data_IF_554646578060
#
_entry.id   IF_554646578060
#
_cell.length_a   1.000
_cell.length_b   1.000
_cell.length_c   1.000
_cell.angle_alpha   90.00
_cell.angle_beta   90.00
_cell.angle_gamma   90.00
#
_symmetry.space_group_name_H-M   'P 1'
#
loop_
_entity.id
_entity.type
_entity.pdbx_description
1 polymer ?
#
# COMPACT_ATOMS: atom_id res chain seq x y z
N UNK A 1 10.02 -54.63 -24.38
CA UNK A 1 11.35 -55.55 -24.17
C UNK A 1 12.02 -54.28 -23.55
N UNK A 2 13.47 -54.97 -22.25
CA UNK A 2 14.12 -54.18 -21.96
C UNK A 2 15.14 -53.78 -22.19
N UNK A 3 15.45 -52.61 -21.47
CA UNK A 3 17.10 -52.43 -21.33
C UNK A 3 17.31 -51.16 -20.37
N UNK A 4 17.76 -51.51 -18.77
CA UNK A 4 18.07 -50.69 -17.95
C UNK A 4 19.76 -50.35 -18.40
N UNK A 5 19.86 -49.05 -17.98
CA UNK A 5 21.32 -48.98 -17.61
C UNK A 5 21.23 -48.15 -16.35
N UNK A 6 22.11 -48.18 -15.35
CA UNK A 6 22.43 -47.94 -14.04
C UNK A 6 23.89 -46.92 -14.26
N UNK A 7 23.88 -45.75 -13.42
CA UNK A 7 25.35 -45.05 -13.25
C UNK A 7 25.37 -44.30 -11.89
N UNK A 8 25.68 -45.55 -10.99
CA UNK A 8 26.30 -45.21 -9.55
C UNK A 8 27.67 -44.52 -9.81
N UNK A 9 28.29 -43.46 -9.21
CA UNK A 9 29.80 -43.19 -8.40
C UNK A 9 29.29 -42.55 -7.58
N UNK A 10 29.19 -42.30 -5.87
CA UNK A 10 30.33 -42.31 -5.15
C UNK A 10 31.21 -41.48 -4.79
N UNK A 11 30.95 -40.96 -3.34
CA UNK A 11 30.93 -40.82 -2.56
C UNK A 11 32.72 -39.62 -2.18
N UNK A 12 32.20 -38.50 -1.76
CA UNK A 12 33.40 -37.84 -1.19
C UNK A 12 32.76 -37.23 0.24
N UNK A 13 33.27 -38.43 1.25
CA UNK A 13 33.03 -38.12 2.27
C UNK A 13 33.98 -37.25 3.02
N UNK A 14 33.26 -36.32 4.04
CA UNK A 14 33.88 -35.61 5.49
C UNK A 14 33.01 -35.52 6.39
N UNK A 15 33.05 -36.66 7.24
CA UNK A 15 32.40 -35.90 8.49
C UNK A 15 34.05 -35.58 9.17
N UNK A 16 34.06 -35.10 10.29
CA UNK A 16 33.91 -35.42 11.50
C UNK A 16 32.52 -34.70 12.67
N UNK A 17 32.08 -35.59 13.72
CA UNK A 17 31.24 -35.14 14.57
C UNK A 17 32.20 -34.63 15.59
N UNK A 18 31.59 -33.01 16.33
CA UNK A 18 32.08 -32.79 17.51
C UNK A 18 31.27 -32.09 18.18
N UNK A 19 30.67 -33.10 18.59
CA UNK A 19 29.93 -32.28 19.84
C UNK A 19 29.39 -30.94 20.27
N UNK A 20 27.70 -31.51 20.52
CA UNK A 20 27.17 -31.37 22.20
C UNK A 20 26.63 -29.89 22.06
N UNK A 21 25.02 -29.55 21.54
CA UNK A 21 24.65 -29.08 22.42
C UNK A 21 23.12 -28.54 21.94
N UNK A 22 22.28 -29.77 21.33
CA UNK A 22 20.67 -29.46 21.17
C UNK A 22 19.83 -28.76 22.18
N UNK A 23 20.13 -27.53 22.33
CA UNK A 23 18.72 -26.87 22.86
C UNK A 23 18.41 -25.43 21.62
N UNK A 24 18.23 -26.16 20.77
CA UNK A 24 17.83 -24.58 19.56
C UNK A 24 16.20 -24.56 20.20
N UNK A 25 16.41 -23.20 21.64
CA UNK A 25 14.92 -23.18 21.48
C UNK A 25 14.40 -21.86 20.71
N UNK A 26 13.20 -21.87 19.98
CA UNK A 26 12.31 -20.69 18.62
C UNK A 26 13.21 -20.23 17.47
N UNK A 27 12.65 -20.21 16.07
CA UNK A 27 11.28 -19.43 16.05
C UNK A 27 9.96 -20.07 15.52
N UNK A 28 8.90 -19.90 15.76
CA UNK A 28 7.55 -20.04 15.35
C UNK A 28 7.50 -20.01 13.83
N UNK A 29 7.21 -20.92 12.85
CA UNK A 29 6.55 -20.48 11.87
C UNK A 29 5.15 -20.27 11.86
N UNK A 30 4.21 -19.67 12.58
CA UNK A 30 2.85 -19.39 12.56
C UNK A 30 2.79 -18.02 12.19
N UNK A 31 2.39 -17.51 11.27
CA UNK A 31 2.27 -16.24 10.30
C UNK A 31 2.01 -15.39 11.36
N UNK A 32 2.57 -14.23 11.44
CA UNK A 32 2.29 -12.86 12.06
C UNK A 32 2.40 -12.32 10.56
N UNK A 33 0.48 -12.24 9.96
CA UNK A 33 0.21 -10.71 9.64
C UNK A 33 -0.79 -10.01 10.70
N UNK A 34 0.22 -9.51 11.68
CA UNK A 34 -0.07 -9.05 12.63
C UNK A 34 0.76 -8.16 13.09
N UNK A 35 1.87 -7.36 12.20
CA UNK A 35 2.45 -6.09 12.67
C UNK A 35 2.10 -4.84 11.66
N UNK A 36 1.29 -4.96 11.97
CA UNK A 36 0.85 -3.50 12.79
C UNK A 36 2.03 -2.56 12.71
N UNK A 37 2.71 -2.44 11.56
CA UNK A 37 3.65 -1.53 11.28
C UNK A 37 2.24 0.18 11.80
N UNK A 38 3.07 0.41 12.56
CA UNK A 38 2.68 1.41 13.58
C UNK A 38 3.01 2.65 12.96
N UNK A 39 2.82 3.08 11.93
CA UNK A 39 2.76 4.39 10.56
C UNK A 39 2.68 5.30 11.75
N UNK A 40 3.47 6.60 11.98
CA UNK A 40 2.97 7.33 13.02
C UNK A 40 1.66 8.20 12.71
N UNK A 41 0.84 8.07 13.45
CA UNK A 41 -0.54 8.80 13.21
C UNK A 41 -0.14 9.82 11.88
N UNK A 42 -0.43 9.43 10.84
CA UNK A 42 -0.61 10.44 9.90
C UNK A 42 -1.64 10.89 10.06
N UNK A 43 -2.08 12.13 10.08
CA UNK A 43 -3.34 12.80 10.18
C UNK A 43 -4.07 12.96 8.86
N UNK A 44 -4.94 11.81 9.21
CA UNK A 44 -5.63 11.68 8.32
C UNK A 44 -6.71 12.44 7.95
N UNK A 45 -6.56 13.14 6.46
CA UNK A 45 -7.55 14.29 5.93
C UNK A 45 -8.79 13.79 5.86
N UNK A 46 -8.81 12.80 6.11
CA UNK A 46 -10.67 12.13 6.22
C UNK A 46 -11.07 12.21 7.51
N UNK A 47 -10.08 12.87 8.30
CA UNK A 47 -10.88 13.11 9.82
C UNK A 47 -12.54 13.42 9.86
N UNK A 48 -12.87 13.88 8.73
CA UNK A 48 -14.47 14.63 9.31
C UNK A 48 -14.73 14.06 7.28
N UNK A 49 -15.92 12.98 7.30
CA UNK A 49 -16.93 13.18 6.77
C UNK A 49 -17.23 13.88 5.72
N UNK A 50 -17.28 13.57 4.44
CA UNK A 50 -18.09 14.82 3.45
C UNK A 50 -17.25 16.15 3.45
N UNK A 51 -15.73 16.15 4.16
CA UNK A 51 -14.93 17.26 3.55
C UNK A 51 -14.19 16.70 2.13
N UNK A 52 -14.00 18.23 1.23
CA UNK A 52 -13.87 17.61 -0.18
C UNK A 52 -12.44 18.61 0.09
N UNK A 53 -11.75 18.07 -0.85
CA UNK A 53 -10.04 18.08 -0.69
C UNK A 53 -9.71 17.94 -2.35
N UNK A 54 -8.59 18.76 -2.77
CA UNK A 54 -8.23 18.40 -4.18
C UNK A 54 -7.39 17.22 -3.98
N UNK A 55 -6.97 16.40 -4.81
CA UNK A 55 -6.07 15.89 -4.63
C UNK A 55 -5.10 16.01 -4.95
N UNK A 56 -4.09 17.15 -5.08
CA UNK A 56 -2.72 17.65 -4.92
C UNK A 56 -2.55 18.42 -3.55
N UNK A 57 -3.71 18.70 -2.55
CA UNK A 57 -4.11 19.35 -1.04
C UNK A 57 -4.22 17.22 -0.31
N UNK A 58 -4.50 16.25 -1.07
CA UNK A 58 -4.61 14.73 -0.11
C UNK A 58 -3.02 14.92 -0.27
N UNK A 59 -2.17 14.27 -1.63
CA UNK A 59 -1.13 14.12 -1.20
C UNK A 59 -0.22 14.71 -0.38
N UNK A 60 -0.57 16.35 -0.77
CA UNK A 60 1.04 16.79 0.50
C UNK A 60 0.30 16.44 1.57
N UNK A 61 -0.31 16.75 1.82
CA UNK A 61 -1.08 16.39 3.57
C UNK A 61 -0.33 15.22 4.22
N UNK A 62 -0.83 14.11 3.50
CA UNK A 62 -0.48 12.37 3.34
C UNK A 62 -0.18 11.57 2.17
N UNK A 63 1.37 11.56 1.95
CA UNK A 63 1.55 10.52 0.75
C UNK A 63 0.73 9.13 0.59
N UNK A 64 0.34 8.58 1.73
CA UNK A 64 -0.81 7.77 1.47
C UNK A 64 -1.57 6.87 0.96
N UNK A 65 -2.32 8.58 0.50
CA UNK A 65 -3.73 8.70 -0.28
C UNK A 65 -3.09 8.49 -1.72
N UNK A 66 -1.80 8.70 -2.44
CA UNK A 66 -1.58 8.55 -4.02
C UNK A 66 -2.21 7.06 -4.15
N UNK A 67 -2.16 6.16 -3.42
CA UNK A 67 -2.86 5.03 -3.85
C UNK A 67 -4.06 5.13 -3.85
N UNK A 68 -5.01 5.62 -2.72
CA UNK A 68 -6.25 5.18 -2.75
C UNK A 68 -6.96 6.33 -4.12
N UNK A 69 -6.05 7.63 -4.47
CA UNK A 69 -6.28 8.72 -5.43
C UNK A 69 -6.27 7.94 -6.68
N UNK A 70 -4.97 7.21 -7.17
CA UNK A 70 -5.09 5.94 -8.22
C UNK A 70 -6.09 5.63 -8.33
N UNK A 71 -6.34 4.87 -7.33
CA UNK A 71 -7.71 3.65 -7.19
C UNK A 71 -9.26 4.63 -7.41
N UNK A 72 -9.34 5.55 -7.29
CA UNK A 72 -10.55 6.35 -6.86
C UNK A 72 -10.89 6.93 -8.54
N UNK A 73 -9.76 7.69 -9.19
CA UNK A 73 -9.77 8.09 -10.63
C UNK A 73 -9.87 6.56 -11.63
N UNK A 74 -8.84 5.65 -11.49
CA UNK A 74 -9.45 4.81 -12.41
C UNK A 74 -10.66 3.79 -12.37
N UNK A 75 -11.07 3.69 -11.09
CA UNK A 75 -12.46 3.23 -11.15
C UNK A 75 -13.67 4.02 -11.13
N UNK A 76 -13.32 5.60 -11.45
CA UNK A 76 -14.48 6.25 -12.25
C UNK A 76 -14.32 6.66 -13.67
N UNK A 77 -13.16 5.66 -14.48
CA UNK A 77 -12.86 5.51 -15.70
C UNK A 77 -11.49 6.84 -16.11
N UNK A 78 -11.24 7.40 -15.09
CA UNK A 78 -10.02 8.51 -15.17
C UNK A 78 -8.32 7.82 -15.39
N UNK A 79 -8.13 8.32 -15.93
CA UNK A 79 -6.50 7.86 -15.97
C UNK A 79 -5.68 8.64 -14.93
N UNK A 80 -5.16 7.77 -14.09
CA UNK A 80 -4.67 8.63 -13.20
C UNK A 80 -2.80 9.69 -13.61
N UNK A 81 -3.64 9.99 -14.15
CA UNK A 81 -2.14 11.20 -14.48
C UNK A 81 -1.88 12.38 -13.68
N UNK A 82 -0.82 12.84 -13.45
CA UNK A 82 -0.36 14.08 -12.76
C UNK A 82 -1.62 14.95 -12.46
N UNK A 83 -1.80 15.48 -13.88
CA UNK A 83 -2.71 16.83 -14.18
C UNK A 83 -4.26 16.08 -13.49
N UNK A 84 -4.71 14.76 -13.89
CA UNK A 84 -6.14 14.34 -13.60
C UNK A 84 -6.16 14.65 -12.25
N UNK A 85 -5.00 14.36 -11.26
CA UNK A 85 -4.87 14.03 -9.45
C UNK A 85 -4.86 15.42 -8.91
N UNK A 86 -3.98 16.77 -9.87
CA UNK A 86 -4.29 17.81 -9.41
C UNK A 86 -5.16 18.16 -9.49
N UNK A 87 -6.61 18.47 -11.07
CA UNK A 87 -7.22 18.92 -11.55
C UNK A 87 -8.89 17.72 -11.05
N UNK A 88 -8.73 17.27 -9.73
CA UNK A 88 -9.66 16.53 -9.26
C UNK A 88 -10.16 16.86 -8.03
N UNK A 89 -11.28 16.94 -7.56
CA UNK A 89 -12.35 16.97 -6.08
C UNK A 89 -11.98 15.80 -5.58
N UNK A 90 -12.12 15.57 -4.21
CA UNK A 90 -12.75 14.24 -4.14
C UNK A 90 -13.02 14.70 -2.69
N UNK A 91 -14.12 13.32 -2.08
CA UNK A 91 -14.58 13.72 -0.52
C UNK A 91 -14.53 12.55 0.09
N UNK A 92 -14.18 12.92 1.34
CA UNK A 92 -13.65 12.06 2.68
C UNK A 92 -14.95 10.98 2.71
N UNK A 93 -14.85 9.66 3.15
CA UNK A 93 -15.67 8.30 3.61
C UNK A 93 -16.23 8.73 4.97
N UNK A 94 -16.86 7.84 5.60
CA UNK A 94 -17.14 8.06 6.78
C UNK A 94 -15.92 6.87 7.23
N UNK A 95 -15.71 6.00 6.79
CA UNK A 95 -14.33 4.99 7.01
C UNK A 95 -13.17 5.45 6.86
N UNK A 96 -12.81 6.87 6.31
CA UNK A 96 -11.49 7.59 6.30
C UNK A 96 -11.27 7.59 4.42
N UNK A 97 -12.06 6.35 3.95
CA UNK A 97 -11.52 6.81 2.36
C UNK A 97 -11.56 7.69 1.84
N UNK A 98 -11.92 7.75 0.45
CA UNK A 98 -11.77 8.89 -0.88
C UNK A 98 -12.86 8.44 -1.76
N UNK A 99 -13.73 9.47 -2.53
CA UNK A 99 -14.50 9.09 -3.60
C UNK A 99 -14.29 9.97 -4.26
N UNK A 100 -13.55 9.76 -6.00
CA UNK A 100 -13.69 10.35 -6.71
C UNK A 100 -15.04 11.62 -6.97
N UNK A 101 -15.38 12.70 -6.94
CA UNK A 101 -16.26 13.65 -7.20
C UNK A 101 -16.89 14.72 -8.19
N UNK A 102 -15.15 14.96 -8.68
CA UNK A 102 -15.48 15.74 -10.34
C UNK A 102 -14.25 15.69 -10.57
N UNK A 103 -13.89 16.06 -11.85
CA UNK A 103 -12.69 16.48 -12.85
C UNK A 103 -12.83 17.55 -13.18
N UNK A 104 -11.69 18.90 -13.10
CA UNK A 104 -12.49 20.05 -13.44
C UNK A 104 -10.88 20.43 -14.16
N UNK A 105 -10.67 22.47 -14.39
CA UNK A 105 -9.85 22.53 -15.27
C UNK A 105 -8.65 23.04 -14.18
N UNK A 106 -9.08 23.63 -13.33
CA UNK A 106 -8.47 23.68 -11.59
C UNK A 106 -9.28 23.60 -11.03
N UNK A 107 -8.50 22.49 -9.63
CA UNK A 107 -9.01 22.15 -8.27
C UNK A 107 -8.71 23.64 -7.37
N UNK A 108 -9.40 24.52 -6.63
CA UNK A 108 -8.79 25.49 -5.99
C UNK A 108 -9.12 24.70 -4.07
N UNK A 109 -7.89 24.99 -3.83
CA UNK A 109 -7.67 24.55 -2.54
C UNK A 109 -7.45 26.18 -1.88
N UNK A 110 -9.11 26.52 -0.75
CA UNK A 110 -9.65 26.92 0.13
C UNK A 110 -8.45 27.38 1.17
N UNK A 111 -7.87 26.01 1.20
CA UNK A 111 -6.78 26.80 3.22
C UNK A 111 -7.70 27.03 4.07
N UNK A 112 -7.28 26.43 5.12
CA UNK A 112 -7.99 27.09 6.77
C UNK A 112 -9.67 26.10 6.74
N UNK A 113 -9.68 24.90 6.60
CA UNK A 113 -10.68 23.93 6.67
C UNK A 113 -12.16 24.28 6.49
N UNK A 114 -12.24 24.81 5.05
CA UNK A 114 -13.23 24.93 4.29
C UNK A 114 -13.07 23.90 3.08
N UNK A 115 -13.90 23.10 2.46
CA UNK A 115 -14.30 22.13 0.95
C UNK A 115 -12.94 22.79 -0.21
N UNK A 116 -12.43 22.21 -0.73
CA UNK A 116 -11.68 22.92 -1.81
C UNK A 116 -12.88 22.45 -3.15
N UNK A 117 -12.78 22.97 -3.61
CA UNK A 117 -13.64 23.04 -4.99
C UNK A 117 -13.18 23.06 -5.87
N UNK A 118 -14.35 22.38 -7.15
CA UNK A 118 -13.88 22.70 -8.69
C UNK A 118 -13.93 24.07 -9.35
N UNK A 119 -12.97 24.36 -10.28
CA UNK A 119 -13.27 25.53 -11.06
C UNK A 119 -13.35 25.65 -12.74
#
# INVERSE_FOLDING_TARGET
>A
MKLNWVGFSVLASCSPSLLLSDEFTMIGSDNPMSELYQRPSIKNPCTKPGTQWCGSTLINRDRAYRREIEIALSTSGIAPTYGNVQNSLFECQKNGAIDHLDTCVRCINIRYGGNDYCA
#
